data_IF_600120599722
#
_entry.id   IF_600120599722
#
_cell.length_a   1.000
_cell.length_b   1.000
_cell.length_c   1.000
_cell.angle_alpha   90.00
_cell.angle_beta   90.00
_cell.angle_gamma   90.00
#
_symmetry.space_group_name_H-M   'P 1'
#
loop_
_entity.id
_entity.type
_entity.pdbx_description
1 polymer ?
#
# COMPACT_ATOMS: atom_id res chain seq x y z
N UNK A 1 15.28 31.83 -1.31
CA UNK A 1 13.72 31.93 -1.66
C UNK A 1 13.41 31.01 -2.74
N UNK A 2 12.48 30.17 -2.61
CA UNK A 2 12.11 29.10 -2.97
C UNK A 2 10.53 30.19 -3.87
N UNK A 3 10.90 30.12 -5.25
CA UNK A 3 9.46 31.00 -6.18
C UNK A 3 8.38 30.43 -6.33
N UNK A 4 7.46 31.01 -5.95
CA UNK A 4 5.78 30.37 -6.14
C UNK A 4 5.20 29.52 -7.72
N UNK A 5 6.28 30.51 -8.38
CA UNK A 5 6.12 29.82 -9.88
C UNK A 5 7.10 28.44 -9.82
N UNK A 6 7.98 28.09 -9.13
CA UNK A 6 9.09 26.80 -9.08
C UNK A 6 8.32 26.01 -8.96
N UNK A 7 7.17 26.08 -7.63
CA UNK A 7 6.63 25.27 -6.69
C UNK A 7 5.28 24.82 -7.30
N UNK A 8 4.61 25.93 -8.44
CA UNK A 8 3.40 25.66 -9.23
C UNK A 8 3.70 24.74 -10.57
N UNK A 9 5.10 24.88 -11.21
CA UNK A 9 5.91 23.86 -11.89
C UNK A 9 5.94 22.32 -11.14
N UNK A 10 6.55 22.43 -10.36
CA UNK A 10 6.47 21.01 -9.49
C UNK A 10 5.12 20.52 -9.29
N UNK A 11 4.52 20.94 -9.49
CA UNK A 11 3.05 20.13 -8.73
C UNK A 11 2.70 20.43 -10.01
N UNK A 12 1.99 20.76 -11.02
CA UNK A 12 1.89 20.68 -12.31
C UNK A 12 2.86 19.46 -12.89
N UNK A 13 4.14 19.57 -13.02
CA UNK A 13 4.89 18.44 -13.58
C UNK A 13 4.42 17.07 -12.69
N UNK A 14 4.21 16.77 -11.57
CA UNK A 14 3.52 15.63 -10.61
C UNK A 14 2.06 15.57 -10.97
N UNK A 15 1.56 16.17 -11.23
CA UNK A 15 -0.23 15.80 -11.16
C UNK A 15 -0.65 14.16 -11.65
N UNK A 16 0.72 13.68 -12.53
CA UNK A 16 -0.16 12.54 -13.73
C UNK A 16 0.98 11.57 -12.90
N UNK A 17 1.57 11.87 -11.95
CA UNK A 17 2.00 11.00 -11.12
C UNK A 17 1.72 9.47 -10.48
N UNK A 18 1.78 8.82 -11.04
CA UNK A 18 0.96 7.42 -10.10
C UNK A 18 1.82 7.35 -8.56
N UNK A 19 0.10 6.85 -7.79
CA UNK A 19 1.01 6.61 -6.58
C UNK A 19 1.70 5.40 -6.39
N UNK A 20 3.04 5.32 -5.82
CA UNK A 20 3.73 4.39 -6.17
C UNK A 20 3.35 2.71 -5.56
N UNK A 21 3.76 1.99 -5.93
CA UNK A 21 3.37 0.65 -4.48
C UNK A 21 4.92 0.52 -3.48
N UNK A 22 4.59 0.56 -2.58
CA UNK A 22 5.71 0.97 -1.33
C UNK A 22 5.80 -0.72 -1.04
N UNK A 23 5.80 -1.79 -1.67
CA UNK A 23 5.83 -3.14 -1.36
C UNK A 23 7.28 -3.77 -1.83
N UNK A 24 8.58 -3.69 -1.43
CA UNK A 24 9.35 -4.72 -2.12
C UNK A 24 9.36 -5.98 -3.27
N UNK A 25 9.85 -6.35 -4.09
CA UNK A 25 9.62 -7.55 -4.80
C UNK A 25 10.24 -8.60 -3.91
N UNK A 26 10.36 -9.48 -4.40
CA UNK A 26 11.04 -11.00 -3.73
C UNK A 26 12.99 -10.70 -3.76
N UNK A 27 13.22 -9.87 -4.54
CA UNK A 27 14.59 -9.41 -4.95
C UNK A 27 14.81 -8.37 -3.62
N UNK A 28 14.15 -7.89 -2.77
CA UNK A 28 14.62 -6.63 -1.75
C UNK A 28 14.34 -5.41 -2.90
N UNK A 29 13.97 -5.42 -3.97
CA UNK A 29 13.67 -3.75 -4.32
C UNK A 29 12.79 -3.24 -4.41
N UNK A 30 12.26 -2.08 -4.58
CA UNK A 30 11.05 -1.17 -4.49
C UNK A 30 10.03 -1.36 -5.94
N UNK A 31 9.44 -1.62 -5.51
CA UNK A 31 7.94 -2.21 -6.92
C UNK A 31 7.82 -0.95 -7.77
N UNK A 32 8.45 -1.04 -9.20
CA UNK A 32 7.66 0.14 -10.18
C UNK A 32 6.48 0.16 -10.50
N UNK A 33 5.65 -0.65 -10.15
CA UNK A 33 4.10 -0.48 -10.51
C UNK A 33 3.31 0.44 -9.72
N UNK A 34 2.17 0.99 -10.21
CA UNK A 34 1.27 1.84 -9.78
C UNK A 34 0.43 0.91 -9.15
N UNK A 35 0.24 1.89 -7.82
CA UNK A 35 -0.38 1.13 -6.61
C UNK A 35 -2.48 1.23 -7.00
N UNK A 36 -2.81 0.62 -7.01
CA UNK A 36 -4.15 0.23 -7.30
C UNK A 36 -5.12 0.03 -6.31
N UNK A 37 -4.58 0.02 -4.71
CA UNK A 37 -5.05 -0.49 -3.42
C UNK A 37 -4.38 0.21 -2.58
N UNK A 38 -4.75 0.45 -1.49
CA UNK A 38 -4.85 1.28 0.00
C UNK A 38 -5.08 -0.13 0.67
N UNK A 39 -4.26 -0.62 1.22
CA UNK A 39 -4.16 -1.81 2.38
C UNK A 39 -4.10 -1.23 3.70
N UNK A 40 -5.21 -1.32 4.77
CA UNK A 40 -4.61 -0.95 6.23
C UNK A 40 -5.18 -2.38 6.99
N UNK A 41 -3.92 -2.73 7.34
CA UNK A 41 -4.10 -3.76 8.12
C UNK A 41 -4.23 -3.80 10.24
N UNK A 42 -5.44 -3.45 10.10
CA UNK A 42 -6.38 -3.29 11.42
C UNK A 42 -5.44 -1.91 12.22
N UNK A 43 -4.85 -1.28 11.80
CA UNK A 43 -3.81 -0.12 11.56
C UNK A 43 -2.17 -0.36 12.20
N UNK A 44 -1.75 -1.76 12.61
CA UNK A 44 -0.65 -1.88 12.35
C UNK A 44 0.46 -1.35 11.28
N UNK A 45 -0.41 -1.73 9.90
CA UNK A 45 0.38 -1.99 8.83
C UNK A 45 -0.35 -1.03 7.88
N UNK A 46 0.14 0.09 7.17
CA UNK A 46 -0.71 0.55 6.36
C UNK A 46 -0.01 0.55 4.64
N UNK A 47 -0.26 0.90 3.59
CA UNK A 47 0.28 0.83 2.52
C UNK A 47 -0.21 1.09 1.30
N UNK A 48 0.10 1.72 0.43
CA UNK A 48 -0.27 1.56 -1.17
C UNK A 48 0.32 0.34 -2.14
N UNK A 49 -0.60 -0.28 -2.55
CA UNK A 49 -0.35 -1.88 -3.40
C UNK A 49 -0.25 -1.74 -4.91
N UNK A 50 0.04 -1.95 -5.67
CA UNK A 50 -0.08 -3.01 -7.06
C UNK A 50 -1.31 -4.19 -6.66
N UNK A 51 -1.83 -4.33 -7.98
CA UNK A 51 -2.72 -5.41 -8.03
C UNK A 51 -2.05 -6.38 -7.85
N UNK A 52 -0.60 -6.76 -8.25
CA UNK A 52 -0.04 -8.28 -8.06
C UNK A 52 0.17 -8.55 -6.65
N UNK A 53 0.63 -7.27 -6.10
CA UNK A 53 1.59 -7.31 -4.49
C UNK A 53 0.22 -7.71 -3.56
N UNK A 54 -1.02 -6.93 -3.85
CA UNK A 54 -2.22 -6.90 -2.94
C UNK A 54 -2.89 -8.50 -3.29
N UNK A 55 -3.11 -9.02 -4.67
CA UNK A 55 -3.37 -10.60 -5.09
C UNK A 55 -2.51 -11.61 -3.76
N UNK A 56 -1.23 -11.06 -4.21
CA UNK A 56 -0.37 -11.77 -3.38
C UNK A 56 -0.33 -12.42 -1.99
N UNK A 57 -0.33 -11.12 -1.48
CA UNK A 57 -0.82 -10.73 0.29
C UNK A 57 -1.89 -11.86 0.53
N UNK A 58 -2.94 -11.67 0.14
CA UNK A 58 -4.09 -11.91 -0.17
C UNK A 58 -3.80 -13.22 0.06
N UNK A 59 -3.38 -13.88 -0.69
CA UNK A 59 -2.89 -15.46 -1.11
C UNK A 59 -2.40 -15.86 0.30
N UNK A 60 -1.62 -15.40 0.51
CA UNK A 60 -0.06 -16.04 1.16
C UNK A 60 -0.51 -15.71 2.98
N UNK A 61 -1.75 -14.53 3.23
CA UNK A 61 -2.51 -14.74 4.25
C UNK A 61 -3.84 -15.15 4.36
N UNK A 62 -4.35 -15.43 3.28
CA UNK A 62 -5.85 -16.37 3.65
C UNK A 62 -5.86 -17.41 4.54
N UNK A 63 -7.00 -17.10 5.01
CA UNK A 63 -7.37 -17.73 6.70
C UNK A 63 -6.67 -17.16 7.65
N UNK A 64 -5.31 -16.57 7.66
CA UNK A 64 -4.91 -16.06 9.04
C UNK A 64 -6.12 -15.08 9.49
N UNK A 65 -6.10 -15.30 10.84
CA UNK A 65 -6.83 -14.51 12.21
C UNK A 65 -6.19 -13.76 13.11
N UNK A 66 -4.55 -14.07 13.35
CA UNK A 66 -3.62 -13.19 13.83
C UNK A 66 -2.76 -12.35 13.19
N UNK A 67 -2.72 -11.08 13.52
CA UNK A 67 -1.91 -10.10 13.07
C UNK A 67 -0.55 -10.11 13.76
N UNK A 68 0.36 -10.36 13.01
CA UNK A 68 1.67 -10.55 13.28
C UNK A 68 2.63 -9.09 14.27
N UNK A 69 1.88 -8.55 14.22
CA UNK A 69 2.42 -7.22 14.81
C UNK A 69 2.16 -6.79 16.22
N UNK A 70 0.46 -7.02 16.43
CA UNK A 70 0.23 -7.32 17.76
C UNK A 70 0.04 -8.14 18.10
N UNK A 71 -0.36 -9.52 17.60
CA UNK A 71 -1.18 -10.79 18.45
C UNK A 71 -2.08 -11.01 18.31
N UNK A 72 -3.19 -9.78 18.26
CA UNK A 72 -4.43 -9.99 18.21
C UNK A 72 -5.33 -10.69 17.73
N UNK A 73 -5.85 -11.78 17.83
CA UNK A 73 -6.23 -12.92 17.26
C UNK A 73 -8.19 -12.12 16.93
N UNK A 74 -8.22 -12.18 15.52
CA UNK A 74 -9.49 -11.59 15.25
C UNK A 74 -10.93 -13.03 14.24
N UNK A 75 -12.30 -12.66 14.45
CA UNK A 75 -12.90 -13.95 13.85
C UNK A 75 -12.56 -13.88 12.95
N UNK A 76 -12.37 -13.06 11.99
CA UNK A 76 -12.38 -14.01 10.23
C UNK A 76 -11.10 -13.38 9.98
N UNK A 77 -10.13 -14.04 8.91
CA UNK A 77 -9.35 -12.84 8.01
C UNK A 77 -9.64 -11.49 7.22
N UNK A 78 -10.92 -11.68 7.04
CA UNK A 78 -11.66 -9.89 6.78
C UNK A 78 -11.64 -9.25 7.63
N UNK A 79 -11.57 -9.53 8.91
CA UNK A 79 -11.93 -8.76 9.96
C UNK A 79 -10.20 -7.70 10.44
N UNK A 80 -9.57 -8.00 10.04
CA UNK A 80 -8.05 -8.14 9.95
C UNK A 80 -7.46 -6.88 9.32
N UNK A 81 -8.49 -6.53 7.82
CA UNK A 81 -7.82 -5.77 7.01
C UNK A 81 -9.07 -4.77 6.13
N UNK A 82 -8.80 -4.10 6.22
CA UNK A 82 -9.49 -3.25 5.30
C UNK A 82 -8.52 -2.89 3.64
N UNK A 83 -9.51 -3.19 2.45
CA UNK A 83 -8.52 -2.79 1.39
C UNK A 83 -9.75 -1.88 0.77
N UNK A 84 -9.55 -0.52 0.10
CA UNK A 84 -9.99 -0.24 -0.98
C UNK A 84 -8.82 0.31 -2.22
N UNK A 85 -9.55 0.47 -3.49
CA UNK A 85 -9.27 1.15 -4.66
C UNK A 85 -8.66 2.33 -4.46
N UNK A 86 -7.83 2.70 -5.22
CA UNK A 86 -7.05 3.89 -5.44
C UNK A 86 -7.72 4.36 -6.72
#
# INVERSE_FOLDING_TARGET
MSNLATKFDEAVAGWDDQIPCVWETDSGRPCRRAARWFLDIHGCMRGTLCGHHFRTWQRDNYGCTLCPHCGVDFPSFADIYTARKL
#
